data_IF_385818176022
#
_entry.id   IF_385818176022
#
_cell.length_a   1.000
_cell.length_b   1.000
_cell.length_c   1.000
_cell.angle_alpha   90.00
_cell.angle_beta   90.00
_cell.angle_gamma   90.00
#
_symmetry.space_group_name_H-M   'P 1'
#
loop_
_entity.id
_entity.type
_entity.pdbx_description
1 polymer ?
#
# COMPACT_ATOMS: atom_id res chain seq x y z
N UNK A 1 5.31 -3.68 24.48
CA UNK A 1 6.03 -2.82 23.68
C UNK A 1 6.23 -4.25 22.79
N UNK A 2 5.51 -4.40 21.35
CA UNK A 2 5.89 -5.10 20.54
C UNK A 2 7.14 -4.60 19.33
N UNK A 3 7.82 -5.32 19.67
CA UNK A 3 9.15 -5.29 18.44
C UNK A 3 8.40 -4.79 17.23
N UNK A 4 8.81 -3.51 16.74
CA UNK A 4 8.53 -2.97 15.35
C UNK A 4 10.01 -4.30 14.30
N UNK A 5 8.60 -5.15 13.79
CA UNK A 5 9.10 -6.06 12.80
C UNK A 5 9.47 -5.14 11.42
N UNK A 6 10.61 -5.31 10.73
CA UNK A 6 10.40 -4.87 9.45
C UNK A 6 10.72 -5.56 8.64
N UNK A 7 10.07 -5.97 7.37
CA UNK A 7 10.15 -7.24 6.27
C UNK A 7 10.63 -6.14 5.16
N UNK A 8 11.97 -6.10 4.66
CA UNK A 8 12.09 -5.84 3.28
C UNK A 8 12.38 -7.09 2.39
N UNK A 9 11.27 -6.77 1.00
CA UNK A 9 11.13 -8.04 0.33
C UNK A 9 11.78 -7.69 -1.28
N UNK A 10 13.04 -8.16 -1.33
CA UNK A 10 13.21 -7.47 -3.30
C UNK A 10 13.02 -8.69 -3.88
N UNK A 11 12.17 -8.68 -5.02
CA UNK A 11 12.70 -9.97 -6.09
C UNK A 11 12.14 -11.39 -5.76
N UNK A 12 11.81 -11.46 -4.89
CA UNK A 12 11.33 -12.73 -4.17
C UNK A 12 9.82 -13.11 -3.38
N UNK A 13 9.23 -13.50 -4.44
CA UNK A 13 7.57 -13.80 -4.64
C UNK A 13 7.25 -14.82 -3.15
N UNK A 14 8.15 -15.83 -3.17
CA UNK A 14 7.96 -16.65 -1.43
C UNK A 14 8.27 -16.24 -0.72
N UNK A 15 8.94 -15.39 -0.45
CA UNK A 15 9.03 -14.68 0.73
C UNK A 15 7.87 -14.05 0.79
N UNK A 16 7.15 -12.87 0.10
CA UNK A 16 5.80 -11.68 0.08
C UNK A 16 4.74 -12.77 0.21
N UNK A 17 4.74 -14.47 -0.41
CA UNK A 17 3.84 -15.42 -0.47
C UNK A 17 3.98 -16.21 1.53
N UNK A 18 5.23 -15.99 1.95
CA UNK A 18 4.72 -16.67 3.49
C UNK A 18 4.21 -15.60 4.52
N UNK A 19 4.76 -14.20 3.78
CA UNK A 19 4.25 -12.72 4.57
C UNK A 19 2.93 -12.66 4.43
N UNK A 20 2.54 -12.99 3.32
CA UNK A 20 0.89 -13.19 3.36
C UNK A 20 -0.18 -13.57 4.15
N UNK A 21 0.54 -15.44 3.69
CA UNK A 21 -0.35 -15.96 4.51
C UNK A 21 0.00 -16.42 6.49
N UNK A 22 1.02 -15.98 6.46
CA UNK A 22 1.41 -15.68 8.32
C UNK A 22 0.16 -14.10 8.10
N UNK A 23 0.17 -13.32 7.63
CA UNK A 23 -0.95 -11.89 8.23
C UNK A 23 -2.17 -11.92 7.23
N UNK A 24 -2.52 -13.30 7.25
CA UNK A 24 -3.82 -13.29 6.23
C UNK A 24 -5.06 -13.12 7.00
N UNK A 25 -5.43 -12.89 8.58
CA UNK A 25 -6.05 -12.43 8.81
C UNK A 25 -5.82 -11.21 9.83
N UNK A 26 -4.62 -10.48 9.31
CA UNK A 26 -4.63 -8.78 9.86
C UNK A 26 -5.21 -7.89 8.72
N UNK A 27 -4.87 -6.55 9.63
CA UNK A 27 -5.79 -5.59 8.97
C UNK A 27 -4.50 -5.03 8.17
N UNK A 28 -4.46 -4.77 6.91
CA UNK A 28 -3.14 -3.99 6.00
C UNK A 28 -3.86 -2.73 6.25
N UNK A 29 -2.46 -1.87 6.51
CA UNK A 29 -2.80 -0.70 6.31
C UNK A 29 -1.68 0.10 5.74
N UNK A 30 -2.59 1.09 4.58
CA UNK A 30 -1.74 1.64 3.81
C UNK A 30 -2.18 2.90 3.35
N UNK A 31 -1.77 4.02 2.77
CA UNK A 31 -1.75 5.15 1.92
C UNK A 31 -2.29 4.58 0.51
N UNK A 32 -3.73 5.02 0.17
CA UNK A 32 -3.77 4.75 -1.45
C UNK A 32 -3.54 2.82 -1.66
N UNK A 33 -3.55 2.38 -0.58
CA UNK A 33 -3.64 0.54 -0.88
C UNK A 33 -4.58 -0.38 -1.31
N UNK A 34 -6.02 0.29 -1.00
CA UNK A 34 -6.77 -0.15 -1.74
C UNK A 34 -6.87 0.13 -2.89
N UNK A 35 -6.10 1.21 -3.54
CA UNK A 35 -6.66 1.24 -5.12
C UNK A 35 -5.04 0.96 -5.91
N UNK A 36 -4.33 0.54 -5.30
CA UNK A 36 -2.61 0.47 -5.70
C UNK A 36 -1.77 -0.75 -5.46
N UNK A 37 -1.77 -0.33 -3.97
CA UNK A 37 -0.76 -2.03 -3.47
C UNK A 37 -1.47 -3.25 -3.25
N UNK A 38 -2.44 -3.27 -3.16
CA UNK A 38 -3.32 -4.80 -2.87
C UNK A 38 -2.88 -5.06 -4.03
N UNK A 39 -3.19 -4.67 -5.23
CA UNK A 39 -3.20 -5.42 -6.54
C UNK A 39 -1.85 -5.44 -7.08
N UNK A 40 -1.16 -4.42 -6.77
CA UNK A 40 0.51 -5.22 -7.01
C UNK A 40 0.56 -6.33 -6.35
N UNK A 41 0.42 -6.35 -5.14
CA UNK A 41 0.76 -7.37 -4.18
C UNK A 41 0.19 -8.78 -4.46
N UNK A 42 -1.52 -8.63 -4.55
CA UNK A 42 -1.96 -9.85 -5.22
C UNK A 42 -1.44 -10.47 -6.92
N UNK A 43 -1.38 -9.63 -7.72
CA UNK A 43 -0.48 -10.27 -8.66
C UNK A 43 0.83 -10.38 -8.91
N UNK A 44 1.64 -9.99 -7.92
CA UNK A 44 3.01 -11.02 -7.53
C UNK A 44 2.74 -12.56 -7.01
N UNK A 45 1.71 -12.70 -5.95
CA UNK A 45 0.87 -13.96 -5.30
C UNK A 45 0.86 -14.94 -6.11
N UNK A 46 0.45 -14.15 -7.43
CA UNK A 46 -0.86 -15.10 -8.45
C UNK A 46 0.13 -15.68 -9.42
N UNK A 47 1.66 -14.70 -9.42
CA UNK A 47 2.45 -15.07 -10.55
C UNK A 47 2.35 -13.89 -11.68
N UNK A 48 1.18 -13.10 -11.65
CA UNK A 48 1.50 -12.00 -12.74
C UNK A 48 2.34 -11.23 -12.82
N UNK A 49 2.53 -10.18 -13.45
CA UNK A 49 3.21 -9.32 -14.31
C UNK A 49 3.09 -8.06 -13.31
N UNK A 50 3.59 -7.78 -12.17
CA UNK A 50 3.46 -6.29 -12.03
C UNK A 50 3.42 -5.17 -12.44
N UNK A 51 4.33 -4.98 -13.70
CA UNK A 51 4.46 -4.10 -14.18
C UNK A 51 2.98 -3.83 -15.63
N UNK A 52 2.81 -5.12 -15.59
CA UNK A 52 1.74 -4.87 -16.40
C UNK A 52 0.34 -4.24 -15.79
N UNK A 53 0.41 -5.04 -14.12
CA UNK A 53 -0.98 -3.92 -13.86
C UNK A 53 -0.56 -2.79 -12.91
N UNK A 54 0.23 -2.50 -12.75
CA UNK A 54 1.06 -1.06 -12.43
C UNK A 54 0.80 -0.11 -13.87
N UNK A 55 1.07 -0.61 -15.34
CA UNK A 55 0.44 0.35 -16.08
C UNK A 55 -1.32 0.12 -16.59
N UNK A 56 -1.97 -1.13 -15.90
CA UNK A 56 -3.47 -1.05 -15.74
C UNK A 56 -3.78 0.08 -14.81
N UNK A 57 -3.06 0.42 -13.69
CA UNK A 57 -3.78 0.98 -12.62
C UNK A 57 -3.26 2.60 -13.33
N UNK A 58 -1.77 2.61 -13.33
CA UNK A 58 -1.75 4.16 -13.13
C UNK A 58 -1.49 5.01 -14.35
N UNK A 59 -1.22 4.06 -16.06
CA UNK A 59 -0.83 4.66 -17.26
C UNK A 59 -2.65 4.71 -17.91
N UNK A 60 -2.89 3.69 -17.89
CA UNK A 60 -4.75 3.28 -18.55
C UNK A 60 -5.79 3.96 -17.78
N UNK A 61 -5.31 4.45 -16.10
CA UNK A 61 -6.01 5.11 -15.35
C UNK A 61 -7.36 4.01 -14.91
N UNK A 62 -7.06 2.73 -15.45
CA UNK A 62 -8.11 1.86 -14.74
C UNK A 62 -8.16 1.40 -13.56
N UNK A 63 -9.75 0.79 -13.06
CA UNK A 63 -9.62 -0.08 -11.81
C UNK A 63 -9.24 -1.22 -11.66
N UNK A 64 -8.15 -1.58 -10.59
CA UNK A 64 -7.57 -2.74 -10.17
C UNK A 64 -8.20 -4.12 -9.91
N UNK A 65 -10.24 -3.82 -9.70
CA UNK A 65 -11.03 -5.05 -9.87
C UNK A 65 -10.99 -5.59 -11.12
N UNK A 66 -11.12 -4.82 -11.80
CA UNK A 66 -11.41 -5.06 -13.76
C UNK A 66 -10.21 -5.78 -14.28
N UNK A 67 -9.06 -5.73 -13.54
CA UNK A 67 -8.11 -6.51 -14.18
C UNK A 67 -7.93 -7.93 -14.37
N UNK A 68 -8.34 -8.53 -13.14
CA UNK A 68 -8.36 -9.98 -13.16
C UNK A 68 -9.33 -10.79 -11.80
N UNK A 69 -10.74 -11.39 -12.16
CA UNK A 69 -11.51 -11.76 -11.37
C UNK A 69 -10.44 -12.79 -10.18
N UNK A 70 -9.37 -13.44 -10.49
CA UNK A 70 -8.15 -14.15 -9.91
C UNK A 70 -8.06 -13.23 -8.61
N UNK A 71 -7.97 -11.70 -8.66
CA UNK A 71 -7.91 -11.41 -6.78
C UNK A 71 -8.84 -11.43 -6.02
N UNK A 72 -9.95 -11.87 -6.12
CA UNK A 72 -10.76 -12.63 -5.76
C UNK A 72 -10.76 -13.41 -4.71
N UNK A 73 -9.32 -14.42 -4.97
CA UNK A 73 -9.19 -15.46 -4.50
C UNK A 73 -7.88 -15.17 -3.17
N UNK A 74 -7.99 -13.95 -3.34
CA UNK A 74 -6.95 -13.76 -1.80
C UNK A 74 -7.27 -12.45 -1.49
N UNK A 75 -7.91 -12.97 0.08
CA UNK A 75 -8.76 -11.88 0.63
C UNK A 75 -7.27 -10.90 1.34
N UNK A 76 -7.63 -9.60 1.22
CA UNK A 76 -6.80 -8.79 2.07
C UNK A 76 -8.14 -8.10 3.15
N UNK A 77 -8.31 -7.69 4.39
CA UNK A 77 -8.66 -6.93 5.23
C UNK A 77 -7.95 -5.31 4.96
N UNK A 78 -7.95 -4.78 4.13
CA UNK A 78 -7.33 -3.09 3.94
C UNK A 78 -8.28 -1.79 4.36
N UNK A 79 -7.20 -1.53 5.63
CA UNK A 79 -7.28 -0.38 5.75
C UNK A 79 -6.51 1.10 5.13
N UNK A 80 -7.56 1.68 4.54
CA UNK A 80 -6.65 2.59 3.66
C UNK A 80 -6.76 4.35 4.61
N UNK A 81 -5.35 4.69 4.86
CA UNK A 81 -5.33 6.03 5.20
C UNK A 81 -5.42 7.41 4.53
N UNK A 82 -5.81 7.20 3.69
CA UNK A 82 -5.62 8.08 2.54
C UNK A 82 -6.87 8.93 2.29
N UNK A 83 -7.05 10.59 3.03
CA UNK A 83 -8.50 11.03 2.72
C UNK A 83 -9.26 11.18 2.05
N UNK A 84 -10.36 10.60 1.73
CA UNK A 84 -11.74 10.74 0.75
C UNK A 84 -11.85 12.18 1.21
N UNK A 85 -11.92 13.11 0.53
CA UNK A 85 -13.16 14.64 0.87
C UNK A 85 -14.27 14.02 0.05
N UNK A 86 -15.56 13.36 0.54
CA UNK A 86 -16.76 13.02 -0.02
C UNK A 86 -16.98 14.45 -0.70
N UNK A 87 -17.18 15.71 -0.32
CA UNK A 87 -17.54 16.71 -0.77
C UNK A 87 -17.15 17.12 -1.90
N UNK A 88 -15.80 16.84 -2.41
CA UNK A 88 -14.90 17.56 -3.36
C UNK A 88 -14.58 16.59 -4.29
N UNK A 89 -13.95 15.19 -3.96
CA UNK A 89 -13.78 14.15 -4.59
C UNK A 89 -12.28 13.64 -4.82
N UNK A 90 -12.02 15.39 -4.01
CA UNK A 90 -10.08 15.16 -3.83
C UNK A 90 -9.48 14.59 -2.90
N UNK A 91 -8.39 13.80 -3.46
CA UNK A 91 -7.81 12.89 -2.79
C UNK A 91 -6.51 13.78 -2.25
N UNK A 92 -6.02 13.42 -0.69
CA UNK A 92 -5.03 14.53 -0.69
C UNK A 92 -3.97 13.60 -1.01
N UNK A 93 -2.80 13.51 -1.29
CA UNK A 93 -1.64 12.78 -1.35
C UNK A 93 -0.62 12.87 -0.39
N UNK A 94 -0.21 12.01 -0.08
CA UNK A 94 0.97 11.69 0.84
C UNK A 94 1.86 12.48 1.28
N UNK A 95 2.68 13.39 0.00
CA UNK A 95 3.62 13.93 0.47
C UNK A 95 2.86 15.68 1.01
N UNK A 96 1.53 15.62 0.38
CA UNK A 96 0.77 17.10 1.22
C UNK A 96 0.34 16.49 2.43
N UNK A 97 0.22 15.43 3.31
CA UNK A 97 0.03 15.13 4.72
C UNK A 97 1.32 15.30 5.37
N UNK A 98 2.61 15.12 4.70
CA UNK A 98 3.68 14.92 5.19
C UNK A 98 4.13 16.34 5.73
N UNK A 99 3.50 17.91 4.30
CA UNK A 99 3.59 18.45 4.96
C UNK A 99 2.76 19.16 5.83
N UNK A 100 1.61 18.73 6.14
CA UNK A 100 0.29 18.84 7.38
C UNK A 100 1.35 18.76 8.71
N UNK A 101 1.73 17.60 8.46
CA UNK A 101 2.29 16.79 9.53
C UNK A 101 3.79 17.23 9.80
N UNK A 102 4.28 18.43 9.29
CA UNK A 102 5.63 18.61 9.64
C UNK A 102 6.68 18.11 9.19
N UNK A 103 6.88 17.35 8.60
CA UNK A 103 7.54 16.57 8.20
C UNK A 103 8.16 16.42 6.63
N UNK A 104 9.90 16.73 7.05
CA UNK A 104 10.45 16.87 5.37
C UNK A 104 9.84 15.59 4.33
N UNK A 105 9.67 16.65 3.13
CA UNK A 105 9.54 15.54 2.14
C UNK A 105 10.66 14.90 1.56
N UNK A 106 10.62 13.43 1.15
CA UNK A 106 11.83 12.97 0.50
C UNK A 106 11.15 12.23 -0.81
N UNK A 107 11.70 13.07 -1.99
CA UNK A 107 11.87 12.49 -3.16
C UNK A 107 12.99 11.46 -3.44
N UNK A 108 12.65 10.66 -4.54
CA UNK A 108 13.54 9.75 -5.37
C UNK A 108 13.94 9.92 -6.64
N UNK A 109 15.44 10.00 -7.13
CA UNK A 109 15.87 10.43 -7.98
C UNK A 109 15.68 8.95 -9.29
N UNK A 110 14.95 8.39 -8.63
CA UNK A 110 14.83 6.63 -9.66
C UNK A 110 13.56 7.07 -10.77
N UNK A 111 13.79 7.16 -11.72
CA UNK A 111 12.44 7.52 -12.72
C UNK A 111 11.35 6.56 -12.72
N UNK A 112 10.24 6.18 -12.30
CA UNK A 112 9.67 5.32 -12.14
C UNK A 112 9.44 4.17 -13.75
N UNK A 113 9.43 4.81 -14.83
CA UNK A 113 8.88 4.68 -15.95
C UNK A 113 10.23 3.82 -16.86
N UNK A 114 11.33 3.58 -15.81
CA UNK A 114 12.19 2.60 -16.25
C UNK A 114 12.10 1.46 -16.99
N UNK A 115 12.06 0.71 -17.93
CA UNK A 115 12.35 -0.14 -19.12
C UNK A 115 13.25 -1.08 -19.21
N UNK A 116 14.46 -0.97 -18.37
CA UNK A 116 15.74 -1.57 -17.95
C UNK A 116 15.22 -2.28 -16.70
N UNK A 117 16.53 -3.89 -16.52
CA UNK A 117 16.23 -3.39 -15.09
C UNK A 117 17.21 -3.05 -13.91
N UNK A 118 17.25 -2.06 -12.80
CA UNK A 118 17.46 -1.11 -12.02
C UNK A 118 18.99 -1.56 -11.57
N UNK A 119 19.74 -0.53 -11.41
CA UNK A 119 21.05 -1.45 -10.79
C UNK A 119 21.33 -1.19 -9.45
N UNK A 120 22.18 -2.07 -8.92
CA UNK A 120 22.02 -1.92 -7.20
C UNK A 120 21.78 -0.44 -6.22
N UNK A 121 22.56 0.71 -6.73
CA UNK A 121 21.88 1.66 -6.54
C UNK A 121 20.91 2.26 -6.46
N UNK A 122 20.25 1.99 -7.48
CA UNK A 122 18.33 2.80 -7.87
C UNK A 122 17.40 2.01 -7.04
N UNK A 123 18.09 -0.06 -6.80
CA UNK A 123 17.38 -0.70 -5.65
C UNK A 123 17.58 0.00 -4.22
N UNK A 124 18.57 0.54 -4.17
CA UNK A 124 18.76 0.95 -2.88
C UNK A 124 18.18 1.95 -2.37
N UNK A 125 18.33 3.16 -3.31
CA UNK A 125 17.28 4.32 -3.55
C UNK A 125 16.13 3.98 -3.09
N UNK A 126 15.67 2.87 -4.13
CA UNK A 126 14.08 2.75 -4.19
C UNK A 126 13.66 2.45 -2.63
N UNK A 127 14.06 1.20 -2.03
CA UNK A 127 14.18 0.75 -0.91
C UNK A 127 14.21 1.70 0.28
N UNK A 128 15.02 2.59 0.14
CA UNK A 128 15.29 3.90 1.07
C UNK A 128 13.98 5.01 0.70
N UNK A 129 13.41 5.04 -0.16
CA UNK A 129 12.30 6.01 -0.71
C UNK A 129 11.05 4.94 -0.13
N UNK A 130 10.81 3.76 -0.49
CA UNK A 130 9.81 3.00 0.13
C UNK A 130 9.15 2.90 1.89
N UNK A 131 10.56 3.02 2.43
CA UNK A 131 10.60 3.07 3.63
C UNK A 131 10.20 4.29 4.23
N UNK A 132 11.23 5.48 3.60
CA UNK A 132 10.36 6.51 4.33
C UNK A 132 8.84 6.76 3.84
N UNK A 133 8.18 6.65 2.95
CA UNK A 133 6.67 6.16 2.15
C UNK A 133 5.85 5.68 3.89
N UNK A 134 6.37 4.62 3.76
CA UNK A 134 5.69 3.34 5.01
C UNK A 134 6.19 4.00 6.38
N UNK A 135 7.01 5.07 6.43
CA UNK A 135 7.14 5.41 8.32
C UNK A 135 6.29 6.80 8.04
N UNK A 136 5.98 7.65 7.36
CA UNK A 136 5.07 8.48 7.03
C UNK A 136 3.22 7.87 6.88
N UNK A 137 3.44 6.79 6.12
CA UNK A 137 2.24 5.94 6.22
C UNK A 137 1.46 5.80 7.50
N UNK A 138 2.52 5.50 8.53
CA UNK A 138 2.43 5.00 10.18
C UNK A 138 1.92 6.20 10.86
N UNK A 139 2.36 7.47 10.46
CA UNK A 139 2.52 8.30 11.27
C UNK A 139 0.53 9.09 10.93
N UNK A 140 0.83 8.87 9.78
CA UNK A 140 -0.80 9.43 9.41
C UNK A 140 -2.07 8.35 9.88
N UNK A 141 -1.99 6.95 10.11
CA UNK A 141 -2.31 6.01 10.43
C UNK A 141 -2.58 6.58 11.91
N UNK A 142 -1.26 6.69 12.65
CA UNK A 142 -1.37 7.11 14.42
C UNK A 142 -2.10 8.32 14.43
N UNK A 143 -2.41 9.43 13.57
CA UNK A 143 -3.49 10.51 13.96
C UNK A 143 -4.51 10.02 13.87
N UNK A 144 -5.13 9.09 13.07
CA UNK A 144 -6.29 8.52 13.07
C UNK A 144 -6.89 7.19 13.31
N UNK A 145 -6.20 7.03 14.85
CA UNK A 145 -6.29 5.70 14.91
C UNK A 145 -7.27 5.78 15.81
N UNK A 146 -8.16 7.15 16.39
CA UNK A 146 -9.23 6.67 17.37
C UNK A 146 -10.64 6.97 16.51
N UNK A 147 -10.47 7.35 14.99
CA UNK A 147 -10.82 6.97 14.27
C UNK A 147 -11.02 5.66 14.02
N UNK A 148 -10.05 4.67 13.52
CA UNK A 148 -10.01 3.53 12.92
C UNK A 148 -10.41 2.82 14.39
N UNK A 149 -10.21 3.12 15.56
CA UNK A 149 -11.13 2.13 16.70
C UNK A 149 -12.64 2.33 16.45
N UNK A 150 -13.02 3.38 16.28
CA UNK A 150 -14.75 3.59 16.14
C UNK A 150 -14.68 2.81 15.12
N UNK A 151 -14.92 2.88 14.03
CA UNK A 151 -15.11 2.13 12.98
C UNK A 151 -14.81 0.65 13.11
N UNK A 152 -13.69 -0.02 13.53
CA UNK A 152 -13.12 -1.05 14.03
C UNK A 152 -14.61 -1.84 15.01
N UNK A 153 -14.58 -0.71 15.73
CA UNK A 153 -15.75 -1.07 17.15
C UNK A 153 -17.19 -1.48 16.42
N UNK A 154 -17.53 -0.61 15.47
CA UNK A 154 -18.74 -0.33 15.05
C UNK A 154 -19.07 -2.02 13.83
N UNK A 155 -17.73 -2.22 13.45
CA UNK A 155 -17.49 -3.49 12.58
C UNK A 155 -18.10 -4.46 13.77
N UNK A 156 -17.30 -4.72 14.87
CA UNK A 156 -17.53 -6.19 15.30
C UNK A 156 -18.74 -5.66 16.68
N UNK A 157 -19.27 -5.05 16.47
CA UNK A 157 -20.50 -4.78 17.27
C UNK A 157 -21.91 -4.83 16.23
N UNK A 158 -21.56 -5.16 15.23
CA UNK A 158 -22.53 -5.16 14.16
C UNK A 158 -22.12 -5.80 12.88
N UNK A 159 -21.78 -7.27 13.76
CA UNK A 159 -21.25 -8.22 12.68
C UNK A 159 -22.15 -8.76 11.31
N UNK A 160 -21.76 -8.77 9.95
CA UNK A 160 -22.87 -9.33 9.01
C UNK A 160 -23.01 -10.35 9.24
N UNK A 161 -24.31 -10.74 9.49
CA UNK A 161 -25.28 -12.37 9.27
C UNK A 161 -24.39 -13.12 8.02
#
# INVERSE_FOLDING_TARGET
MTKKKEHVIINNPDKLKALYEANRKDIWVGFNNRHYDQYIMKGILLGMNPKKINDWLIVDNKEGWQYSRAFNKLPMINYDVMPSNDETMKTVGLKTMEVFLGSNINETDVYFRIKRKLTQEEIEQTVKYCRHDVEQTIKVFLEKVSEFNAVHGIIQAFPKE
#
